data_IF_040998975667
#
_entry.id   IF_040998975667
#
_cell.length_a   1.000
_cell.length_b   1.000
_cell.length_c   1.000
_cell.angle_alpha   90.00
_cell.angle_beta   90.00
_cell.angle_gamma   90.00
#
_symmetry.space_group_name_H-M   'P 1'
#
loop_
_entity.id
_entity.type
_entity.pdbx_description
1 polymer ?
#
# COMPACT_ATOMS: atom_id res chain seq x y z
N UNK A 1 11.09 -8.52 6.79
CA UNK A 1 10.07 -9.38 7.79
C UNK A 1 10.24 -9.02 9.02
N UNK A 2 11.57 -9.41 9.81
CA UNK A 2 11.91 -9.24 10.84
C UNK A 2 11.76 -7.85 11.72
N UNK A 3 12.31 -6.68 10.26
CA UNK A 3 12.42 -4.96 11.10
C UNK A 3 10.94 -5.14 11.29
N UNK A 4 9.82 -5.17 10.71
CA UNK A 4 8.38 -4.55 10.95
C UNK A 4 7.81 -5.44 11.74
N UNK A 5 8.21 -6.47 12.33
CA UNK A 5 7.00 -7.22 13.22
C UNK A 5 8.16 -7.54 14.69
N UNK A 6 8.38 -6.37 15.24
CA UNK A 6 8.90 -6.12 16.91
C UNK A 6 8.13 -5.84 17.87
N UNK A 7 8.93 -5.95 19.20
CA UNK A 7 8.25 -5.74 20.28
C UNK A 7 8.43 -4.21 20.18
N UNK A 8 9.04 -3.49 19.56
CA UNK A 8 9.58 -2.09 19.84
C UNK A 8 8.98 -1.01 18.87
N UNK A 9 7.88 -1.73 18.01
CA UNK A 9 7.33 -0.83 17.04
C UNK A 9 6.08 -1.36 16.67
N UNK A 10 5.00 -0.08 16.20
CA UNK A 10 3.90 -0.21 15.84
C UNK A 10 3.74 -0.31 14.10
N UNK A 11 4.17 -1.59 14.05
CA UNK A 11 3.86 -2.38 12.37
C UNK A 11 4.42 -1.78 11.19
N UNK A 12 5.02 -0.63 11.18
CA UNK A 12 5.75 0.00 9.86
C UNK A 12 7.45 -0.14 10.25
N UNK A 13 8.16 -0.55 9.13
CA UNK A 13 9.34 -0.16 8.83
C UNK A 13 10.01 0.91 9.20
N UNK A 14 11.02 1.25 10.00
CA UNK A 14 11.60 2.16 10.23
C UNK A 14 13.60 1.78 9.77
N UNK A 15 13.86 3.22 9.00
CA UNK A 15 15.46 2.88 8.77
C UNK A 15 16.41 2.49 9.37
N UNK A 16 16.09 2.85 10.30
CA UNK A 16 17.01 2.34 11.59
C UNK A 16 17.42 1.06 12.23
N UNK A 17 16.28 0.19 11.24
CA UNK A 17 16.63 -1.57 11.99
C UNK A 17 17.35 -1.73 10.59
N UNK A 18 18.17 -1.18 9.88
CA UNK A 18 18.79 -1.68 8.65
C UNK A 18 20.29 -1.54 9.23
N UNK A 19 20.60 -2.52 9.11
CA UNK A 19 21.90 -3.02 9.48
C UNK A 19 23.42 -1.77 9.22
N UNK A 20 22.98 -1.64 7.95
CA UNK A 20 23.78 -0.13 7.68
C UNK A 20 23.80 1.17 8.58
N UNK A 21 22.62 1.12 9.48
CA UNK A 21 22.20 2.05 9.97
C UNK A 21 22.03 2.12 11.83
N UNK A 22 22.40 0.44 12.08
CA UNK A 22 22.60 0.45 13.30
C UNK A 22 24.29 -0.47 13.43
N UNK A 23 24.99 0.22 14.06
CA UNK A 23 26.47 -0.45 14.78
C UNK A 23 25.96 -1.76 15.14
N UNK A 24 25.47 -2.13 15.79
CA UNK A 24 25.32 -3.43 16.80
C UNK A 24 24.84 -4.47 15.67
N UNK A 25 23.63 -4.47 15.05
CA UNK A 25 23.03 -4.90 13.87
C UNK A 25 24.79 -5.11 12.64
N UNK A 26 25.07 -4.21 12.28
CA UNK A 26 26.38 -4.19 10.92
C UNK A 26 27.39 -5.35 11.76
N UNK A 27 27.92 -5.08 12.97
CA UNK A 27 29.12 -5.84 13.61
C UNK A 27 28.49 -7.29 13.78
N UNK A 28 27.12 -7.37 14.06
CA UNK A 28 26.73 -8.82 13.84
C UNK A 28 26.60 -9.73 13.10
N UNK A 29 26.36 -8.87 11.72
CA UNK A 29 26.25 -8.79 10.12
C UNK A 29 27.45 -9.71 9.54
N UNK A 30 28.36 -8.26 10.24
CA UNK A 30 29.83 -8.47 9.72
C UNK A 30 30.32 -10.08 9.93
N UNK A 31 30.53 -10.52 11.55
CA UNK A 31 30.40 -11.65 12.02
C UNK A 31 29.75 -12.96 11.70
N UNK A 32 28.55 -12.75 11.58
CA UNK A 32 27.68 -14.04 11.03
C UNK A 32 28.08 -14.19 9.35
N UNK A 33 28.19 -13.35 8.90
CA UNK A 33 27.72 -13.53 7.32
C UNK A 33 26.12 -12.95 7.02
N UNK A 34 25.70 -12.49 5.81
CA UNK A 34 24.56 -12.91 5.60
C UNK A 34 23.67 -14.18 5.33
N UNK A 35 23.64 -15.19 5.13
CA UNK A 35 23.36 -16.37 4.95
C UNK A 35 22.53 -16.61 6.63
N UNK A 36 23.55 -16.58 7.83
CA UNK A 36 23.31 -16.98 9.20
C UNK A 36 22.58 -16.01 9.47
N UNK A 37 22.74 -14.17 9.29
CA UNK A 37 21.99 -13.28 10.25
C UNK A 37 20.35 -13.27 9.78
N UNK A 38 20.48 -14.01 8.52
CA UNK A 38 18.80 -13.38 7.70
C UNK A 38 17.90 -14.95 8.26
N UNK A 39 18.82 -16.36 8.39
CA UNK A 39 18.26 -17.42 8.89
C UNK A 39 18.08 -16.95 10.79
N UNK A 40 18.82 -16.23 11.49
CA UNK A 40 18.44 -15.75 12.81
C UNK A 40 17.43 -14.75 12.85
N UNK A 41 17.02 -13.63 11.88
CA UNK A 41 15.94 -12.52 11.79
C UNK A 41 14.90 -13.38 11.10
N UNK A 42 14.81 -14.89 10.23
CA UNK A 42 13.89 -15.77 9.89
C UNK A 42 13.46 -16.46 10.91
N UNK A 43 13.59 -16.92 12.42
CA UNK A 43 13.96 -17.20 13.46
C UNK A 43 12.91 -16.63 14.18
N UNK A 44 13.39 -15.38 14.76
CA UNK A 44 12.69 -14.27 15.48
C UNK A 44 11.52 -14.07 14.89
N UNK A 45 11.24 -13.62 13.30
CA UNK A 45 9.85 -13.61 13.06
C UNK A 45 8.82 -14.34 13.11
N UNK A 46 9.45 -15.89 12.82
CA UNK A 46 8.61 -16.87 13.29
C UNK A 46 7.74 -17.26 14.56
N UNK A 47 9.04 -16.40 15.55
CA UNK A 47 8.72 -17.29 17.24
C UNK A 47 7.53 -15.63 17.09
N UNK A 48 7.76 -14.54 16.77
CA UNK A 48 6.74 -13.41 17.15
C UNK A 48 5.78 -14.05 16.39
N UNK A 49 5.29 -14.54 15.31
CA UNK A 49 4.45 -14.96 14.61
C UNK A 49 3.50 -15.59 15.43
N UNK A 50 4.01 -16.49 15.99
CA UNK A 50 3.64 -17.77 17.09
C UNK A 50 3.00 -17.42 18.27
N UNK A 51 3.90 -16.12 19.34
CA UNK A 51 3.45 -15.81 20.42
C UNK A 51 2.74 -14.56 20.10
N UNK A 52 2.32 -13.82 19.18
CA UNK A 52 1.39 -12.63 19.19
C UNK A 52 0.66 -12.76 17.71
N UNK A 53 -0.03 -14.00 17.08
CA UNK A 53 -0.92 -13.77 16.09
C UNK A 53 -1.78 -12.76 15.65
N UNK A 54 -2.74 -11.92 17.19
CA UNK A 54 -3.05 -10.77 16.89
C UNK A 54 -2.66 -9.76 16.43
N UNK A 55 -1.37 -9.40 17.10
CA UNK A 55 -0.34 -8.23 16.86
C UNK A 55 -0.46 -8.34 15.19
N UNK A 56 -0.02 -9.51 14.67
CA UNK A 56 0.53 -9.68 13.38
C UNK A 56 -0.57 -9.41 12.19
N UNK A 57 -1.76 -9.87 12.53
CA UNK A 57 -2.90 -9.63 11.83
C UNK A 57 -3.12 -7.87 11.80
N UNK A 58 -3.21 -7.15 13.16
CA UNK A 58 -3.92 -6.15 13.02
C UNK A 58 -2.51 -5.10 12.29
N UNK A 59 -1.32 -5.70 12.22
CA UNK A 59 -0.40 -4.96 11.64
C UNK A 59 -0.66 -5.45 10.17
N UNK A 60 -0.66 -6.47 10.09
CA UNK A 60 -0.81 -6.84 8.38
C UNK A 60 -2.21 -6.12 7.63
N UNK A 61 -3.36 -5.73 8.33
CA UNK A 61 -4.31 -4.90 8.32
C UNK A 61 -4.04 -3.54 8.09
N UNK A 62 -2.96 -2.77 9.13
CA UNK A 62 -2.55 -1.44 8.87
C UNK A 62 -1.65 -1.24 7.65
N UNK A 63 -0.81 -1.98 7.35
CA UNK A 63 0.08 -2.25 6.26
C UNK A 63 -0.73 -2.65 5.18
N UNK A 64 -2.14 -3.05 4.94
CA UNK A 64 -3.00 -3.32 3.81
C UNK A 64 -3.49 -2.28 3.75
N UNK A 65 -3.97 -0.61 4.58
CA UNK A 65 -4.34 -0.02 4.48
C UNK A 65 -3.57 1.24 4.11
N UNK A 66 -2.14 1.38 4.88
CA UNK A 66 -1.02 1.82 4.31
C UNK A 66 -1.02 1.83 2.89
N UNK A 67 -0.67 0.53 2.22
CA UNK A 67 -0.73 1.03 0.88
C UNK A 67 -1.56 1.58 0.13
N UNK A 68 -2.60 1.45 0.26
CA UNK A 68 -3.59 2.27 -0.17
C UNK A 68 -3.58 3.71 -0.05
N UNK A 69 -3.46 4.50 1.24
CA UNK A 69 -3.40 5.56 1.27
C UNK A 69 -1.89 6.52 1.52
N UNK A 70 -0.83 5.74 1.32
CA UNK A 70 0.69 5.71 1.23
C UNK A 70 0.67 5.57 2.82
N UNK A 71 1.84 5.27 3.20
CA UNK A 71 2.97 5.19 4.86
C UNK A 71 2.85 6.34 5.39
N UNK A 72 2.58 6.85 6.95
CA UNK A 72 2.96 8.04 7.43
C UNK A 72 4.29 8.07 7.30
N UNK A 73 4.97 9.26 6.46
CA UNK A 73 6.32 9.33 6.31
C UNK A 73 5.99 10.74 5.93
N UNK A 74 7.28 11.65 6.53
CA UNK A 74 7.13 13.37 6.91
C UNK A 74 7.62 13.60 5.07
N UNK A 75 6.74 14.54 4.40
CA UNK A 75 6.74 14.70 3.17
C UNK A 75 7.10 16.43 3.78
N UNK A 76 8.14 16.37 4.24
CA UNK A 76 8.71 18.11 4.37
C UNK A 76 9.41 19.15 2.87
N UNK A 77 8.55 19.29 2.61
CA UNK A 77 9.12 20.40 1.43
C UNK A 77 9.67 21.73 1.51
N UNK A 78 10.47 22.43 2.14
CA UNK A 78 10.97 23.80 2.47
C UNK A 78 10.33 23.86 3.83
N UNK A 79 9.20 24.06 4.01
CA UNK A 79 8.20 24.94 5.34
C UNK A 79 7.04 24.24 5.41
N UNK A 80 6.94 23.79 4.26
CA UNK A 80 5.16 23.08 3.97
C UNK A 80 5.53 21.92 3.91
N UNK A 81 4.30 21.03 4.87
CA UNK A 81 4.38 19.67 5.41
C UNK A 81 3.17 19.12 4.26
N UNK A 82 3.60 18.24 3.18
CA UNK A 82 2.73 18.06 2.26
C UNK A 82 2.53 16.45 2.31
N UNK A 83 2.65 16.26 3.55
CA UNK A 83 1.94 14.29 4.36
C UNK A 83 0.07 14.47 3.83
N UNK A 84 -0.34 15.53 4.47
CA UNK A 84 -2.03 15.54 3.64
C UNK A 84 -2.22 14.74 2.27
N UNK A 85 -1.28 16.11 1.18
CA UNK A 85 -1.52 15.97 -0.12
C UNK A 85 -1.11 14.57 -0.46
N UNK A 86 0.17 14.09 -0.15
CA UNK A 86 0.57 12.72 -0.23
C UNK A 86 -0.56 11.88 -0.31
N UNK A 87 -1.37 11.51 0.66
CA UNK A 87 -2.28 10.43 1.32
C UNK A 87 -3.51 10.83 0.34
N UNK A 88 -4.04 12.08 0.25
CA UNK A 88 -5.00 12.31 -1.14
C UNK A 88 -4.34 11.86 -2.27
N UNK A 89 -2.85 11.96 -3.02
CA UNK A 89 -2.71 11.73 -4.06
C UNK A 89 -2.46 9.80 -4.01
N UNK A 90 -2.29 9.19 -3.11
CA UNK A 90 -2.27 7.76 -3.43
C UNK A 90 -3.91 7.22 -3.18
N UNK A 91 -5.09 7.71 -2.18
CA UNK A 91 -5.97 7.50 -1.98
C UNK A 91 -7.13 7.55 -3.61
N UNK A 92 -7.14 9.14 -3.63
CA UNK A 92 -8.10 9.51 -4.73
C UNK A 92 -8.01 8.52 -5.81
N UNK A 93 -6.89 8.23 -6.85
CA UNK A 93 -6.29 7.06 -7.93
C UNK A 93 -7.22 5.95 -7.29
N UNK A 94 -6.95 5.41 -6.15
CA UNK A 94 -7.32 3.91 -5.56
C UNK A 94 -8.90 3.77 -5.59
N UNK A 95 -9.68 5.18 -5.24
CA UNK A 95 -11.23 4.72 -5.21
C UNK A 95 -11.78 5.08 -6.49
N UNK A 96 -10.85 5.90 -7.59
CA UNK A 96 -11.40 5.81 -8.59
C UNK A 96 -11.36 4.93 -9.86
N UNK A 97 -9.99 3.91 -9.08
CA UNK A 97 -9.36 2.47 -10.23
C UNK A 97 -10.68 1.67 -9.75
N UNK A 98 -11.13 1.39 -8.14
CA UNK A 98 -12.07 0.51 -7.69
C UNK A 98 -13.26 0.80 -8.41
N UNK A 99 -13.64 2.15 -8.37
CA UNK A 99 -14.85 2.86 -9.03
C UNK A 99 -15.26 2.05 -10.47
N UNK A 100 -14.23 2.69 -11.18
CA UNK A 100 -13.66 2.00 -12.66
C UNK A 100 -14.00 0.67 -12.65
N UNK A 101 -13.28 -0.27 -11.98
CA UNK A 101 -13.21 -1.85 -11.96
C UNK A 101 -14.86 -2.45 -11.53
N UNK A 102 -15.48 -1.62 -10.92
CA UNK A 102 -17.06 -1.90 -10.78
C UNK A 102 -17.80 -1.64 -12.11
N UNK A 103 -17.91 -0.54 -12.14
CA UNK A 103 -18.29 -0.20 -13.69
C UNK A 103 -17.85 -1.04 -14.97
N UNK A 104 -16.71 -1.27 -15.21
CA UNK A 104 -16.46 -1.95 -16.23
C UNK A 104 -16.93 -3.33 -16.31
N UNK A 105 -16.99 -4.44 -14.58
CA UNK A 105 -17.75 -5.46 -14.66
C UNK A 105 -18.97 -5.30 -15.04
N UNK A 106 -19.82 -4.69 -13.97
CA UNK A 106 -21.41 -4.06 -14.82
C UNK A 106 -21.31 -3.98 -15.94
N UNK A 107 -20.58 -3.38 -17.21
CA UNK A 107 -21.06 -3.27 -18.16
C UNK A 107 -20.53 -4.31 -18.89
N UNK A 108 -19.74 -5.21 -18.42
CA UNK A 108 -19.01 -6.91 -19.03
C UNK A 108 -18.63 -6.40 -20.09
N UNK A 109 -17.25 -5.22 -19.70
CA UNK A 109 -15.82 -5.27 -20.56
C UNK A 109 -15.24 -6.16 -20.58
N UNK A 110 -15.02 -6.32 -21.80
CA UNK A 110 -13.39 -7.85 -21.96
C UNK A 110 -12.50 -7.52 -21.22
N UNK A 111 -11.70 -8.45 -20.08
CA UNK A 111 -11.02 -8.00 -19.58
C UNK A 111 -10.89 -7.18 -18.37
N UNK A 112 -11.81 -6.95 -17.83
CA UNK A 112 -12.05 -6.26 -16.53
C UNK A 112 -12.03 -7.23 -15.09
N UNK A 113 -12.14 -8.61 -15.76
CA UNK A 113 -11.97 -9.67 -14.27
C UNK A 113 -10.52 -9.81 -14.44
N UNK A 114 -9.62 -9.88 -15.55
CA UNK A 114 -8.17 -9.68 -14.97
C UNK A 114 -7.28 -8.44 -14.48
N UNK A 115 -8.18 -7.66 -14.92
CA UNK A 115 -7.38 -5.82 -14.35
C UNK A 115 -8.13 -6.47 -12.59
N UNK A 116 -9.42 -6.97 -12.47
CA UNK A 116 -9.74 -6.76 -10.98
C UNK A 116 -8.86 -7.80 -9.92
N UNK A 117 -8.41 -8.96 -10.71
CA UNK A 117 -7.47 -10.11 -10.13
C UNK A 117 -6.08 -9.41 -9.96
N UNK A 118 -5.51 -8.66 -10.84
CA UNK A 118 -4.05 -8.21 -10.81
C UNK A 118 -4.26 -6.90 -9.68
N UNK A 119 -5.28 -6.05 -9.92
CA UNK A 119 -5.64 -4.96 -8.55
C UNK A 119 -5.73 -5.72 -7.11
N UNK A 120 -6.39 -6.77 -7.06
CA UNK A 120 -6.28 -7.21 -6.05
C UNK A 120 -5.11 -8.39 -5.27
N UNK A 121 -4.55 -9.12 -6.30
CA UNK A 121 -3.80 -10.43 -5.74
C UNK A 121 -2.25 -9.75 -6.06
N UNK A 122 -1.90 -8.72 -6.49
CA UNK A 122 -0.71 -8.13 -6.74
C UNK A 122 0.02 -7.49 -5.34
N UNK A 123 -0.97 -6.59 -4.42
CA UNK A 123 -0.59 -5.72 -3.33
C UNK A 123 -0.44 -7.41 -2.33
N UNK A 124 -1.10 -8.31 -2.33
CA UNK A 124 -1.21 -9.24 -1.36
C UNK A 124 0.25 -9.44 -0.04
N UNK A 125 1.21 -9.67 -1.17
CA UNK A 125 2.52 -9.97 -0.57
C UNK A 125 3.08 -8.53 0.17
N UNK A 126 3.02 -7.64 -0.46
CA UNK A 126 2.85 -6.40 0.63
C UNK A 126 2.44 -5.99 1.72
N UNK A 127 1.43 -6.71 2.02
CA UNK A 127 0.53 -6.28 2.86
C UNK A 127 1.20 -7.38 4.04
N UNK A 128 1.60 -8.57 3.95
CA UNK A 128 2.82 -9.13 4.76
C UNK A 128 3.93 -8.58 5.29
N UNK A 129 5.00 -7.83 4.86
CA UNK A 129 6.11 -7.49 4.68
C UNK A 129 6.40 -6.22 5.09
N UNK A 130 5.94 -5.29 3.77
CA UNK A 130 6.00 -3.56 4.43
C UNK A 130 5.58 -3.00 2.81
N UNK A 131 4.72 -2.20 2.95
CA UNK A 131 4.00 -1.50 2.18
C UNK A 131 5.64 0.17 1.97
N UNK A 132 6.45 -0.26 1.00
CA UNK A 132 7.01 0.94 0.41
C UNK A 132 6.18 1.80 -0.52
N UNK A 133 5.84 2.89 -0.75
CA UNK A 133 5.53 3.55 -1.96
C UNK A 133 4.98 3.03 -3.62
N UNK A 134 6.56 2.55 -3.69
CA UNK A 134 7.51 2.47 -5.07
C UNK A 134 6.83 1.21 -5.44
N UNK A 135 5.92 0.43 -4.24
CA UNK A 135 5.54 -0.85 -5.04
C UNK A 135 4.31 -0.64 -5.58
N UNK A 136 3.52 0.49 -5.26
CA UNK A 136 2.56 0.92 -5.92
C UNK A 136 2.51 0.90 -7.46
N UNK A 137 3.73 1.68 -7.70
CA UNK A 137 4.01 1.79 -9.03
C UNK A 137 3.84 0.82 -10.46
N UNK A 138 3.98 -0.53 -10.22
CA UNK A 138 3.03 -1.68 -11.30
C UNK A 138 1.99 -1.39 -11.55
N UNK A 139 1.46 -1.12 -10.34
CA UNK A 139 -0.52 -1.30 -10.43
C UNK A 139 -1.08 0.35 -11.02
N UNK A 140 -0.23 1.43 -10.97
CA UNK A 140 -0.38 2.60 -11.19
C UNK A 140 -1.05 2.86 -12.40
N UNK A 141 -0.43 2.31 -13.79
CA UNK A 141 -1.07 2.45 -15.47
C UNK A 141 -2.38 2.23 -14.80
N UNK A 142 -2.80 0.52 -14.73
CA UNK A 142 -3.85 -0.10 -14.86
C UNK A 142 -4.98 0.92 -13.81
N UNK A 143 -4.51 0.95 -12.97
CA UNK A 143 -6.02 2.29 -12.12
C UNK A 143 -5.96 3.56 -12.73
N UNK A 144 -5.00 4.37 -13.91
CA UNK A 144 -5.15 5.15 -14.21
C UNK A 144 -6.32 4.05 -15.75
N UNK A 145 -5.58 3.46 -16.08
CA UNK A 145 -7.07 2.69 -17.18
C UNK A 145 -8.28 3.17 -16.41
N UNK A 146 -8.32 2.00 -15.55
CA UNK A 146 -9.75 2.28 -14.90
C UNK A 146 -10.70 3.81 -14.14
N UNK A 147 -9.82 4.33 -13.91
CA UNK A 147 -10.09 5.73 -13.54
C UNK A 147 -10.63 6.34 -14.95
N UNK A 148 -9.76 6.35 -16.03
CA UNK A 148 -10.38 7.13 -17.35
C UNK A 148 -11.30 6.44 -18.08
N UNK A 149 -11.57 4.85 -17.88
CA UNK A 149 -12.73 4.41 -18.16
C UNK A 149 -14.19 4.82 -17.50
N UNK A 150 -13.81 5.02 -15.89
CA UNK A 150 -15.22 5.59 -14.99
C UNK A 150 -15.45 6.88 -15.64
N UNK A 151 -14.46 8.11 -16.00
CA UNK A 151 -15.26 9.44 -16.51
C UNK A 151 -15.72 9.14 -18.08
N UNK A 152 -14.89 8.10 -18.75
CA UNK A 152 -15.63 8.47 -20.02
C UNK A 152 -17.25 7.72 -19.77
N UNK A 153 -17.43 6.50 -19.05
CA UNK A 153 -18.78 6.21 -18.84
C UNK A 153 -19.65 7.61 -18.34
N UNK A 154 -19.07 8.09 -17.26
CA UNK A 154 -19.95 9.31 -16.70
C UNK A 154 -19.78 10.39 -17.67
N UNK A 155 -19.25 10.44 -18.75
CA UNK A 155 -19.90 11.76 -19.84
C UNK A 155 -20.55 11.09 -20.40
N UNK A 156 -20.65 9.73 -20.83
CA UNK A 156 -22.27 9.42 -21.50
C UNK A 156 -23.36 10.04 -20.27
N UNK A 157 -23.33 10.29 -19.26
CA UNK A 157 -24.31 10.27 -18.90
C UNK A 157 -24.77 11.59 -18.48
N UNK A 158 -25.87 11.95 -19.46
CA UNK A 158 -26.65 13.05 -19.78
C UNK A 158 -27.33 13.72 -17.88
N UNK A 159 -26.56 14.51 -17.06
CA UNK A 159 -27.19 15.01 -16.09
C UNK A 159 -28.16 16.13 -16.54
N UNK A 160 -29.51 15.74 -16.29
CA UNK A 160 -30.63 16.93 -16.63
C UNK A 160 -30.47 17.75 -15.37
N UNK A 161 -30.14 19.22 -15.22
CA UNK A 161 -30.13 19.43 -14.42
C UNK A 161 -31.67 20.13 -14.11
N UNK A 162 -32.36 19.73 -12.83
CA UNK A 162 -33.73 20.78 -12.54
C UNK A 162 -33.57 22.01 -12.64
N UNK A 163 -33.82 22.68 -14.32
CA UNK A 163 -33.80 24.46 -14.19
C UNK A 163 -34.84 24.94 -13.05
N UNK A 164 -34.52 25.54 -11.96
CA UNK A 164 -35.14 26.36 -11.36
C UNK A 164 -35.58 27.58 -12.16
N UNK A 165 -36.71 27.48 -12.75
CA UNK A 165 -37.68 28.76 -12.50
C UNK A 165 -38.30 29.14 -11.46
N UNK A 166 -37.17 30.35 -11.40
CA UNK A 166 -38.10 31.68 -10.71
C UNK A 166 -38.91 32.09 -11.35
N UNK A 167 -39.98 32.26 -10.46
CA UNK A 167 -41.57 32.77 -10.65
C UNK A 167 -41.03 34.00 -9.97
#
# INVERSE_FOLDING_TARGET
MHMANNDRLTGLWTRDEHPGNDPQAMQKFQQLGEIRFMEEKQQQVRQFIGEHPALFVRFSLERAMYFWIAPPQANIIGRYDLSFARHVGFLIPAILAFAGLWLSIRNRVKGSFLLGCFLIIYPLPYYLVNPFPRYKHPIEPEMIMLAVYLFWQASHVQIRWPLFHKQ
#
